data_IF_289830051795
#
_entry.id   IF_289830051795
#
_cell.length_a   1.000
_cell.length_b   1.000
_cell.length_c   1.000
_cell.angle_alpha   90.00
_cell.angle_beta   90.00
_cell.angle_gamma   90.00
#
_symmetry.space_group_name_H-M   'P 1'
#
loop_
_entity.id
_entity.type
_entity.pdbx_description
1 polymer ?
#
# COMPACT_ATOMS: atom_id res chain seq x y z
N UNK A 1 22.21 -39.85 -6.28
CA UNK A 1 21.32 -39.71 -6.08
C UNK A 1 21.94 -38.29 -4.87
N UNK A 2 21.19 -37.50 -5.75
CA UNK A 2 21.40 -36.12 -5.08
C UNK A 2 20.91 -35.72 -4.11
N UNK A 3 21.38 -35.21 -2.65
CA UNK A 3 20.67 -34.61 -1.66
C UNK A 3 19.96 -33.42 -1.83
N UNK A 4 18.85 -33.59 -1.43
CA UNK A 4 17.95 -31.92 -1.63
C UNK A 4 18.36 -31.11 -0.76
N UNK A 5 18.85 -30.26 -0.20
CA UNK A 5 19.30 -29.07 0.75
C UNK A 5 18.09 -28.43 1.33
N UNK A 6 17.54 -28.58 2.19
CA UNK A 6 16.22 -28.49 3.19
C UNK A 6 15.87 -27.19 3.07
N UNK A 7 14.56 -26.10 3.29
CA UNK A 7 14.54 -25.39 3.90
C UNK A 7 14.83 -24.95 4.83
N UNK A 8 15.29 -25.70 6.29
CA UNK A 8 15.79 -25.95 7.12
C UNK A 8 16.90 -24.79 7.32
N UNK A 9 17.55 -24.78 6.56
CA UNK A 9 19.30 -24.26 5.82
C UNK A 9 18.91 -23.01 5.72
N UNK A 10 17.89 -22.48 4.76
CA UNK A 10 17.94 -21.20 4.07
C UNK A 10 17.26 -20.24 5.30
N UNK A 11 16.20 -21.26 6.30
CA UNK A 11 16.18 -20.63 7.69
C UNK A 11 16.78 -20.02 8.47
N UNK A 12 18.33 -20.86 8.54
CA UNK A 12 19.19 -20.81 9.39
C UNK A 12 20.21 -19.40 8.85
N UNK A 13 20.71 -19.76 8.23
CA UNK A 13 21.25 -18.33 7.09
C UNK A 13 20.33 -16.90 6.90
N UNK A 14 19.17 -17.03 6.92
CA UNK A 14 18.75 -15.56 7.26
C UNK A 14 19.04 -15.45 8.99
N UNK A 15 18.95 -16.29 9.90
CA UNK A 15 18.63 -16.42 10.85
C UNK A 15 20.02 -15.28 11.40
N UNK A 16 21.54 -15.84 10.65
CA UNK A 16 22.69 -16.02 10.84
C UNK A 16 22.81 -14.02 9.84
N UNK A 17 22.19 -14.02 9.19
CA UNK A 17 22.80 -12.38 8.78
C UNK A 17 23.01 -13.10 7.39
N UNK A 18 23.73 -14.60 6.78
CA UNK A 18 23.78 -14.48 5.88
C UNK A 18 23.17 -14.49 4.98
N UNK A 19 22.22 -13.10 4.03
CA UNK A 19 21.24 -13.36 3.33
C UNK A 19 21.28 -13.98 1.94
N UNK A 20 22.46 -13.75 1.60
CA UNK A 20 22.89 -13.88 0.07
C UNK A 20 23.01 -15.46 0.09
N UNK A 21 23.77 -16.41 1.23
CA UNK A 21 23.59 -17.25 1.29
C UNK A 21 21.94 -17.70 1.37
N UNK A 22 21.21 -17.37 2.04
CA UNK A 22 20.38 -18.13 1.63
C UNK A 22 19.08 -17.76 0.41
N UNK A 23 19.34 -16.37 -0.13
CA UNK A 23 18.83 -16.18 -1.43
C UNK A 23 19.29 -17.29 -2.71
N UNK A 24 20.90 -17.73 -2.40
CA UNK A 24 21.21 -17.94 -3.67
C UNK A 24 20.70 -20.23 -3.41
N UNK A 25 20.30 -20.27 -2.06
CA UNK A 25 19.71 -21.59 -1.72
C UNK A 25 18.35 -21.46 -1.97
N UNK A 26 17.66 -20.62 -1.94
CA UNK A 26 16.12 -20.85 -2.21
C UNK A 26 15.95 -20.65 -4.14
N UNK A 27 16.86 -20.04 -5.15
CA UNK A 27 17.14 -19.57 -6.14
C UNK A 27 17.69 -20.84 -6.68
N UNK A 28 18.50 -22.26 -5.78
CA UNK A 28 18.85 -23.02 -6.52
C UNK A 28 17.41 -24.11 -6.47
N UNK A 29 16.90 -24.09 -5.14
CA UNK A 29 15.74 -25.37 -5.02
C UNK A 29 14.74 -24.61 -6.12
N UNK A 30 14.07 -23.18 -6.50
CA UNK A 30 13.41 -22.70 -7.89
C UNK A 30 13.41 -23.16 -9.05
N UNK A 31 14.91 -22.80 -9.18
CA UNK A 31 15.61 -23.38 -10.79
C UNK A 31 16.18 -24.91 -10.94
N UNK A 32 16.31 -25.51 -10.33
CA UNK A 32 16.53 -27.04 -10.41
C UNK A 32 18.31 -26.81 -11.02
N UNK A 33 19.26 -26.54 -11.36
CA UNK A 33 20.13 -26.30 -11.92
C UNK A 33 21.31 -25.63 -11.16
N UNK A 34 22.54 -26.30 -11.00
CA UNK A 34 23.61 -25.85 -10.37
C UNK A 34 24.34 -24.74 -10.85
N UNK A 35 24.95 -23.83 -9.93
CA UNK A 35 25.23 -22.13 -10.18
C UNK A 35 26.17 -22.17 -12.15
N UNK A 36 25.79 -21.14 -12.57
CA UNK A 36 26.75 -20.70 -13.81
C UNK A 36 27.52 -19.46 -12.96
N UNK A 37 29.04 -19.50 -13.87
CA UNK A 37 30.06 -19.03 -13.16
C UNK A 37 30.29 -17.31 -13.63
N UNK A 38 30.61 -16.31 -12.63
CA UNK A 38 30.57 -15.04 -12.94
C UNK A 38 30.82 -14.13 -13.93
N UNK A 39 29.89 -13.13 -14.69
CA UNK A 39 30.12 -12.47 -15.53
C UNK A 39 30.38 -10.62 -14.73
N UNK A 40 31.11 -9.95 -15.47
CA UNK A 40 31.90 -8.94 -14.88
C UNK A 40 30.58 -7.62 -14.70
N UNK A 41 31.35 -7.31 -13.43
CA UNK A 41 30.88 -6.36 -12.52
C UNK A 41 29.99 -5.25 -13.41
N UNK A 42 29.06 -4.58 -13.16
CA UNK A 42 28.11 -3.54 -13.84
C UNK A 42 28.52 -1.86 -12.70
N UNK A 43 28.90 -0.61 -13.28
CA UNK A 43 29.61 0.02 -12.29
C UNK A 43 28.16 0.54 -11.18
N UNK A 44 28.48 0.84 -10.24
CA UNK A 44 27.94 1.07 -9.34
C UNK A 44 26.45 1.84 -9.37
N UNK A 45 25.39 1.06 -9.13
CA UNK A 45 24.08 2.16 -9.42
C UNK A 45 24.10 2.23 -7.84
N UNK A 46 24.29 3.61 -7.56
CA UNK A 46 23.90 4.30 -6.25
C UNK A 46 22.40 3.58 -5.61
N UNK A 47 22.93 2.73 -4.52
CA UNK A 47 22.11 2.67 -4.01
C UNK A 47 22.00 3.89 -2.88
N UNK A 48 20.26 4.37 -3.26
CA UNK A 48 19.65 5.30 -2.16
C UNK A 48 20.29 4.53 -0.75
N UNK A 49 21.29 4.95 0.21
CA UNK A 49 21.24 4.31 1.38
C UNK A 49 20.00 5.79 2.19
N UNK A 50 18.81 5.22 2.47
CA UNK A 50 18.32 6.05 3.09
C UNK A 50 18.63 6.28 4.73
N UNK A 51 19.92 6.96 4.99
CA UNK A 51 20.35 7.44 6.23
C UNK A 51 19.39 8.24 6.65
N UNK A 52 18.38 7.69 8.03
CA UNK A 52 17.37 8.71 8.91
C UNK A 52 17.73 9.91 8.53
N UNK A 53 18.10 10.91 7.65
CA UNK A 53 17.78 12.98 8.09
C UNK A 53 16.84 12.74 8.64
N UNK A 54 17.26 13.45 10.01
CA UNK A 54 15.87 13.74 11.11
C UNK A 54 15.63 15.41 10.72
N UNK A 55 15.04 14.89 9.31
CA UNK A 55 14.62 16.41 9.59
C UNK A 55 13.02 16.80 10.49
N UNK A 56 12.95 17.09 11.79
CA UNK A 56 12.09 16.79 12.80
C UNK A 56 11.28 18.21 12.39
N UNK A 57 10.43 17.90 11.12
CA UNK A 57 9.05 18.93 11.11
C UNK A 57 8.33 18.62 12.20
N UNK A 58 8.11 19.80 12.91
CA UNK A 58 7.26 19.90 14.48
C UNK A 58 6.00 19.43 13.74
N UNK A 59 5.90 18.93 14.14
CA UNK A 59 4.71 17.91 14.59
C UNK A 59 3.66 18.69 15.75
N UNK A 60 2.57 19.09 15.21
CA UNK A 60 1.77 19.53 16.64
C UNK A 60 1.64 19.08 17.72
N UNK A 61 1.57 19.21 18.99
CA UNK A 61 1.36 18.31 19.92
C UNK A 61 0.45 17.70 20.00
N UNK A 62 0.42 16.34 19.78
CA UNK A 62 -0.48 15.20 19.87
C UNK A 62 -1.27 15.58 20.96
N UNK A 63 -3.23 16.14 21.06
CA UNK A 63 -3.60 16.07 22.11
C UNK A 63 -4.33 14.72 22.41
N UNK A 64 -3.90 14.56 23.88
CA UNK A 64 -4.24 13.17 24.57
C UNK A 64 -5.15 13.09 25.13
N UNK A 65 -6.68 13.14 24.26
CA UNK A 65 -7.49 13.15 25.06
C UNK A 65 -8.24 12.02 24.52
N UNK A 66 -8.56 11.03 25.62
CA UNK A 66 -9.18 10.08 25.46
C UNK A 66 -10.76 10.31 24.99
N UNK A 67 -11.16 9.89 24.08
CA UNK A 67 -12.74 10.31 23.45
C UNK A 67 -13.70 9.27 24.39
N UNK A 68 -14.59 10.38 25.03
CA UNK A 68 -15.69 9.42 25.76
C UNK A 68 -16.84 8.74 24.63
N UNK A 69 -16.51 9.10 23.13
CA UNK A 69 -17.06 8.29 22.29
C UNK A 69 -16.15 7.65 21.34
N UNK A 70 -16.70 6.46 20.95
CA UNK A 70 -16.49 5.60 19.43
C UNK A 70 -16.32 6.13 18.36
N UNK A 71 -15.22 5.89 17.32
CA UNK A 71 -15.28 6.79 15.79
C UNK A 71 -16.45 6.05 15.59
N UNK A 72 -16.47 6.32 14.33
CA UNK A 72 -18.13 5.93 13.52
C UNK A 72 -16.65 5.24 12.19
N UNK A 73 -17.40 4.13 11.71
CA UNK A 73 -17.09 3.50 10.53
C UNK A 73 -18.08 3.01 9.49
N UNK A 74 -17.92 3.88 8.93
CA UNK A 74 -19.20 4.23 7.81
C UNK A 74 -18.89 3.83 6.35
N UNK A 75 -20.22 3.10 5.80
CA UNK A 75 -19.91 2.39 5.00
C UNK A 75 -20.70 3.78 3.71
N UNK A 76 -19.64 4.02 2.21
CA UNK A 76 -19.95 5.37 1.31
C UNK A 76 -20.02 4.68 -0.10
N UNK A 77 -20.25 5.86 -1.06
CA UNK A 77 -20.02 5.12 -2.46
C UNK A 77 -19.67 6.27 -2.74
N UNK A 78 -18.36 6.55 -3.81
CA UNK A 78 -17.95 7.54 -4.68
C UNK A 78 -18.67 7.24 -6.56
N UNK A 79 -19.06 8.21 -6.65
CA UNK A 79 -19.60 8.21 -7.89
C UNK A 79 -19.02 9.32 -9.23
N UNK A 80 -18.54 8.89 -10.28
CA UNK A 80 -18.04 9.67 -10.74
C UNK A 80 -17.79 9.49 -12.43
N UNK A 81 -17.11 10.22 -13.24
CA UNK A 81 -17.15 10.10 -15.03
C UNK A 81 -16.16 8.39 -14.93
N UNK A 82 -15.11 7.92 -13.90
CA UNK A 82 -14.95 6.38 -14.07
C UNK A 82 -15.85 5.36 -13.79
N UNK A 83 -17.09 5.53 -13.30
CA UNK A 83 -17.78 4.77 -12.55
C UNK A 83 -17.89 5.08 -11.08
N UNK A 84 -18.62 3.82 -10.31
CA UNK A 84 -18.14 4.33 -8.84
C UNK A 84 -17.73 3.32 -7.87
N UNK A 85 -17.15 3.47 -6.49
CA UNK A 85 -16.33 2.82 -6.41
C UNK A 85 -17.38 2.65 -4.44
N UNK A 86 -18.06 1.79 -3.50
CA UNK A 86 -17.79 1.28 -2.57
C UNK A 86 -16.60 2.26 -1.30
N UNK A 87 -16.41 2.22 -0.68
CA UNK A 87 -15.79 2.50 0.78
C UNK A 87 -16.31 2.55 1.92
N UNK A 88 -15.43 1.90 3.37
CA UNK A 88 -15.38 2.40 4.11
C UNK A 88 -14.64 3.75 4.48
N UNK A 89 -15.51 4.40 5.46
CA UNK A 89 -14.71 6.06 6.01
C UNK A 89 -14.65 5.44 7.55
N UNK A 90 -13.31 5.67 8.06
CA UNK A 90 -13.31 5.62 9.50
C UNK A 90 -12.73 7.42 10.12
N UNK A 91 -13.86 7.53 10.81
CA UNK A 91 -13.46 8.62 11.53
C UNK A 91 -13.43 8.95 12.88
N UNK A 92 -11.80 9.45 13.49
CA UNK A 92 -11.77 8.97 14.96
C UNK A 92 -13.04 10.04 15.72
N UNK A 93 -13.25 9.79 16.94
CA UNK A 93 -13.91 10.33 18.14
C UNK A 93 -13.03 11.73 18.34
N UNK A 94 -14.06 12.45 17.95
CA UNK A 94 -13.70 13.93 17.74
C UNK A 94 -13.06 14.44 16.24
N UNK A 95 -13.70 13.98 15.26
CA UNK A 95 -13.22 14.53 14.47
C UNK A 95 -13.60 15.75 14.54
N UNK A 96 -12.55 16.42 13.03
CA UNK A 96 -12.81 18.07 13.25
C UNK A 96 -12.34 18.43 11.46
N UNK A 97 -12.76 19.67 11.53
CA UNK A 97 -12.02 19.88 9.81
C UNK A 97 -10.94 20.39 10.06
N UNK A 98 -9.86 19.70 8.78
CA UNK A 98 -8.50 20.10 8.53
C UNK A 98 -7.66 18.82 9.11
N UNK A 99 -8.23 17.95 8.90
CA UNK A 99 -7.47 16.32 9.45
C UNK A 99 -7.04 15.95 8.51
N UNK A 100 -5.20 15.57 8.87
CA UNK A 100 -5.17 14.50 7.54
C UNK A 100 -6.45 12.93 7.13
N UNK A 101 -5.63 12.86 5.87
CA UNK A 101 -6.73 11.41 5.19
C UNK A 101 -5.61 10.61 4.94
N UNK A 102 -5.83 9.74 5.40
CA UNK A 102 -5.27 8.53 4.96
C UNK A 102 -5.22 6.89 3.72
N UNK A 103 -5.49 6.77 2.81
CA UNK A 103 -6.10 5.77 2.55
C UNK A 103 -5.54 4.53 1.90
N UNK A 104 -6.15 3.31 2.75
CA UNK A 104 -5.58 2.03 3.28
C UNK A 104 -5.86 1.47 1.74
N UNK A 105 -5.50 0.63 1.01
CA UNK A 105 -5.85 0.03 0.00
C UNK A 105 -5.42 -1.62 0.13
N UNK A 106 -6.54 -2.42 0.08
CA UNK A 106 -6.33 -3.79 0.73
C UNK A 106 -5.41 -4.62 -0.52
N UNK A 107 -5.01 -5.89 0.31
CA UNK A 107 -4.55 -6.58 -0.71
C UNK A 107 -5.53 -7.50 -1.41
N UNK A 108 -5.79 -8.77 -2.24
CA UNK A 108 -6.30 -9.78 -2.90
C UNK A 108 -7.09 -10.39 -1.83
N UNK A 109 -7.84 -10.71 -2.36
CA UNK A 109 -9.51 -11.48 -1.28
C UNK A 109 -9.75 -10.86 -0.05
N UNK A 110 -9.05 -9.65 0.56
CA UNK A 110 -9.30 -9.18 1.53
C UNK A 110 -10.64 -8.10 1.38
N UNK A 111 -11.36 -7.54 2.58
CA UNK A 111 -12.92 -6.50 2.00
C UNK A 111 -11.92 -5.08 3.49
N UNK A 112 -11.90 -4.18 2.97
CA UNK A 112 -12.33 -2.81 3.33
C UNK A 112 -12.13 -3.28 5.23
N UNK A 113 -12.89 -3.79 5.31
CA UNK A 113 -13.13 -4.03 7.20
C UNK A 113 -12.24 -5.40 7.73
N UNK A 114 -11.62 -6.15 6.66
CA UNK A 114 -10.68 -7.31 6.66
C UNK A 114 -8.95 -6.48 7.07
N UNK A 115 -9.18 -5.04 6.49
CA UNK A 115 -7.67 -4.78 6.13
C UNK A 115 -7.79 -3.59 7.57
N UNK A 116 -8.71 -2.96 7.58
CA UNK A 116 -9.07 -2.10 9.12
C UNK A 116 -8.34 -2.55 10.39
N UNK A 117 -9.37 -4.13 10.13
CA UNK A 117 -8.86 -5.17 11.50
C UNK A 117 -7.59 -5.22 11.81
N UNK A 118 -7.07 -6.12 10.43
CA UNK A 118 -5.17 -6.58 10.31
C UNK A 118 -4.49 -5.69 10.47
N UNK A 119 -4.93 -4.56 10.43
CA UNK A 119 -3.60 -3.54 9.91
C UNK A 119 -3.74 -2.30 11.12
N UNK A 120 -5.18 -2.37 12.22
CA UNK A 120 -4.99 -1.51 12.97
C UNK A 120 -5.37 0.35 12.44
N UNK A 121 -5.46 0.77 11.72
CA UNK A 121 -5.37 2.27 11.20
C UNK A 121 -6.29 2.85 12.27
N UNK A 122 -7.58 1.96 12.19
CA UNK A 122 -8.36 2.89 12.91
C UNK A 122 -8.12 3.46 14.46
N UNK A 123 -7.69 2.26 14.96
CA UNK A 123 -7.09 2.91 16.09
C UNK A 123 -5.98 4.01 16.16
N UNK A 124 -4.97 3.88 15.14
CA UNK A 124 -4.34 4.91 15.21
C UNK A 124 -4.75 6.28 14.96
N UNK A 125 -5.78 5.88 14.04
CA UNK A 125 -6.51 7.29 13.29
C UNK A 125 -6.92 7.92 14.98
N UNK A 126 -7.29 6.89 15.89
CA UNK A 126 -7.80 7.91 16.81
C UNK A 126 -6.72 8.38 17.89
N UNK A 127 -5.46 7.68 17.53
CA UNK A 127 -4.64 8.03 18.34
C UNK A 127 -3.40 9.51 17.75
N UNK A 128 -3.55 9.39 16.51
CA UNK A 128 -2.84 10.78 15.96
C UNK A 128 -4.05 11.85 15.16
N UNK A 129 -5.42 11.38 15.45
CA UNK A 129 -6.09 12.34 15.18
C UNK A 129 -5.68 12.96 13.57
N UNK A 130 -6.61 11.61 12.60
CA UNK A 130 -6.62 11.30 11.25
C UNK A 130 -7.97 10.90 10.49
N UNK A 131 -8.64 10.92 9.57
CA UNK A 131 -9.73 10.16 8.68
C UNK A 131 -8.70 8.95 8.04
N UNK A 132 -9.48 7.98 7.88
CA UNK A 132 -8.65 6.90 7.21
C UNK A 132 -10.37 6.22 5.69
N UNK A 133 -9.75 6.60 4.66
CA UNK A 133 -10.84 5.91 3.62
C UNK A 133 -10.49 4.18 3.53
N UNK A 134 -10.82 3.50 3.22
CA UNK A 134 -10.79 2.24 2.85
C UNK A 134 -11.24 1.38 1.65
N UNK A 135 -11.01 2.06 0.25
CA UNK A 135 -11.87 1.78 -0.78
C UNK A 135 -12.05 0.29 -1.32
N UNK A 136 -13.30 -0.18 -1.60
CA UNK A 136 -13.46 -1.45 -1.98
C UNK A 136 -13.49 -1.66 -3.30
N UNK A 137 -12.31 -3.18 -3.58
CA UNK A 137 -12.40 -3.56 -4.89
C UNK A 137 -13.21 -4.98 -4.58
N UNK A 138 -14.16 -5.28 -5.60
CA UNK A 138 -15.09 -6.20 -5.77
C UNK A 138 -15.36 -7.36 -6.80
N UNK A 139 -15.75 -8.67 -6.23
CA UNK A 139 -15.09 -9.74 -7.11
C UNK A 139 -15.79 -9.61 -8.25
N UNK A 140 -16.74 -8.78 -8.92
CA UNK A 140 -17.06 -8.17 -10.25
C UNK A 140 -16.61 -7.31 -10.89
N UNK A 141 -15.71 -6.43 -10.29
CA UNK A 141 -14.20 -5.99 -10.65
C UNK A 141 -13.37 -6.59 -10.87
N UNK A 142 -12.61 -7.81 -10.06
CA UNK A 142 -11.92 -8.83 -10.16
C UNK A 142 -12.15 -9.94 -8.96
N UNK A 143 -12.16 -11.23 -9.89
CA UNK A 143 -12.20 -12.52 -9.43
C UNK A 143 -11.60 -12.70 -7.79
N UNK A 144 -10.74 -12.38 -7.65
CA UNK A 144 -9.74 -12.59 -6.32
C UNK A 144 -9.83 -10.80 -5.78
N UNK A 145 -10.85 -10.06 -5.72
CA UNK A 145 -10.70 -9.18 -5.12
C UNK A 145 -9.55 -8.09 -5.43
N UNK A 146 -8.90 -8.79 -6.19
CA UNK A 146 -7.29 -7.87 -6.70
C UNK A 146 -7.82 -6.35 -7.02
N UNK A 147 -6.66 -5.57 -6.80
CA UNK A 147 -6.68 -4.08 -8.05
C UNK A 147 -5.98 -4.43 -9.26
N UNK A 148 -6.47 -4.11 -10.21
CA UNK A 148 -6.11 -4.01 -11.40
C UNK A 148 -5.32 -3.62 -12.03
N UNK A 149 -4.14 -3.79 -11.31
CA UNK A 149 -2.68 -2.78 -11.19
C UNK A 149 -1.99 -2.87 -12.96
N UNK A 150 -2.14 -3.97 -12.95
CA UNK A 150 -1.43 -4.41 -14.61
C UNK A 150 -2.15 -4.48 -15.85
N UNK A 151 -3.35 -3.55 -15.78
CA UNK A 151 -4.21 -3.52 -16.50
C UNK A 151 -3.62 -1.93 -17.09
N UNK A 152 -3.62 -1.46 -18.29
CA UNK A 152 -3.45 -0.44 -19.23
C UNK A 152 -4.10 0.48 -18.93
N UNK A 153 -5.58 0.47 -18.84
CA UNK A 153 -6.53 1.48 -18.11
C UNK A 153 -6.65 1.66 -16.60
N UNK A 154 -5.74 0.85 -15.45
CA UNK A 154 -5.87 1.48 -14.18
C UNK A 154 -4.24 1.99 -14.07
N UNK A 155 -3.37 2.43 -15.45
CA UNK A 155 -1.54 3.31 -14.81
C UNK A 155 -1.89 4.58 -15.38
N UNK A 156 -3.01 5.04 -15.62
CA UNK A 156 -3.28 6.53 -16.42
C UNK A 156 -3.86 7.15 -15.20
N UNK A 157 -3.73 8.50 -15.46
CA UNK A 157 -4.46 9.72 -14.30
C UNK A 157 -5.63 9.79 -15.13
N UNK A 158 -6.93 9.77 -14.53
CA UNK A 158 -8.19 9.90 -14.60
C UNK A 158 -8.88 8.61 -15.15
N UNK A 159 -8.55 7.64 -15.41
CA UNK A 159 -9.07 6.08 -15.97
C UNK A 159 -9.14 5.62 -14.82
N UNK A 160 -9.89 4.51 -14.75
CA UNK A 160 -9.71 3.14 -13.99
C UNK A 160 -9.84 3.59 -12.77
N UNK A 161 -9.32 2.27 -12.16
CA UNK A 161 -9.56 2.51 -10.64
C UNK A 161 -7.90 3.84 -9.90
N UNK A 162 -7.16 4.34 -10.75
CA UNK A 162 -6.86 5.27 -10.10
C UNK A 162 -7.92 6.46 -9.74
N UNK A 163 -8.82 6.75 -11.13
CA UNK A 163 -9.54 7.85 -10.95
C UNK A 163 -10.89 7.55 -9.89
N UNK A 164 -11.04 6.18 -9.68
CA UNK A 164 -11.80 5.75 -8.72
C UNK A 164 -11.31 6.82 -7.23
N UNK A 165 -10.24 5.57 -6.68
CA UNK A 165 -9.48 6.47 -5.57
C UNK A 165 -9.44 7.76 -5.47
N UNK A 166 -8.65 8.58 -6.53
CA UNK A 166 -8.90 9.65 -6.17
C UNK A 166 -10.10 10.73 -6.34
N UNK A 167 -11.05 10.19 -6.52
CA UNK A 167 -12.67 10.59 -6.38
C UNK A 167 -12.95 10.20 -5.07
N UNK A 168 -12.88 9.07 -4.59
CA UNK A 168 -13.18 8.82 -2.86
C UNK A 168 -12.38 9.70 -2.32
N UNK A 169 -10.98 10.40 -2.30
CA UNK A 169 -10.50 11.09 -1.74
C UNK A 169 -11.08 12.87 -1.88
N UNK A 170 -11.47 12.98 -2.54
CA UNK A 170 -12.07 14.44 -3.28
C UNK A 170 -13.34 14.63 -2.72
N UNK A 171 -14.26 13.21 -2.71
CA UNK A 171 -15.16 13.39 -1.75
C UNK A 171 -15.24 13.77 -0.63
N UNK A 172 -14.02 12.91 0.34
CA UNK A 172 -14.15 13.25 1.61
C UNK A 172 -13.35 14.37 1.72
N UNK A 173 -12.59 15.31 1.07
CA UNK A 173 -12.02 16.34 1.27
C UNK A 173 -12.98 17.46 1.65
N UNK A 174 -14.04 17.18 0.47
CA UNK A 174 -15.05 18.24 0.27
C UNK A 174 -15.88 17.99 1.88
N UNK A 175 -16.41 16.47 1.78
CA UNK A 175 -17.48 16.00 2.88
C UNK A 175 -16.91 16.39 4.29
N UNK A 176 -16.03 15.88 4.42
CA UNK A 176 -15.09 16.09 5.57
C UNK A 176 -14.36 17.37 6.31
N UNK A 177 -14.29 17.79 4.96
CA UNK A 177 -13.11 19.56 5.01
C UNK A 177 -11.66 18.83 5.61
N UNK A 178 -11.44 17.60 5.44
CA UNK A 178 -10.25 17.14 5.18
C UNK A 178 -9.33 18.23 4.69
N UNK A 179 -8.06 18.00 5.47
CA UNK A 179 -6.64 18.78 4.73
C UNK A 179 -6.42 17.95 3.85
N UNK A 180 -6.54 18.63 1.88
CA UNK A 180 -6.20 18.25 0.65
C UNK A 180 -4.43 18.53 0.96
N UNK A 181 -3.92 19.08 1.88
CA UNK A 181 -2.32 19.06 1.59
C UNK A 181 -1.81 17.82 2.17
N UNK A 182 -2.72 17.04 3.06
CA UNK A 182 -2.04 16.02 4.06
C UNK A 182 -3.27 14.51 3.67
N UNK A 183 -3.07 14.43 2.38
CA UNK A 183 -3.23 13.08 1.93
C UNK A 183 -2.50 11.71 1.77
N UNK A 184 -2.46 11.01 2.16
CA UNK A 184 -1.46 9.97 2.04
C UNK A 184 -2.30 8.77 1.49
N UNK A 185 -1.38 7.82 1.05
CA UNK A 185 -1.92 6.27 0.56
C UNK A 185 -0.97 4.78 1.07
N UNK A 186 -1.63 3.67 1.55
CA UNK A 186 -0.22 3.01 1.99
C UNK A 186 -1.53 1.26 1.43
N UNK A 187 -0.54 0.37 1.18
CA UNK A 187 -1.31 -0.72 1.02
C UNK A 187 -0.27 -1.43 0.48
N UNK A 188 -1.08 -2.76 1.23
CA UNK A 188 -0.09 -4.69 0.94
C UNK A 188 -0.65 -4.89 -0.40
N UNK A 189 0.64 -6.24 -0.75
CA UNK A 189 0.66 -6.46 -1.98
C UNK A 189 -0.04 -5.89 -3.49
N UNK A 190 -0.76 -6.36 -3.96
CA UNK A 190 -1.84 -5.79 -4.80
C UNK A 190 -2.22 -4.13 -4.50
N UNK A 191 -2.70 -4.06 -3.35
CA UNK A 191 -3.05 -2.83 -2.52
C UNK A 191 -1.10 -1.98 -2.93
N UNK A 192 -0.48 -2.27 -2.19
CA UNK A 192 0.74 -1.48 -2.47
C UNK A 192 1.10 -1.18 -4.03
N UNK A 193 1.00 -2.28 -4.95
CA UNK A 193 1.45 -2.04 -6.61
C UNK A 193 0.23 -0.99 -6.45
N UNK A 194 -1.55 -1.09 -6.04
CA UNK A 194 -2.01 0.27 -6.45
C UNK A 194 -1.76 1.54 -6.02
N UNK A 195 -1.12 1.67 -4.41
CA UNK A 195 -0.65 2.92 -4.21
C UNK A 195 0.80 3.26 -5.00
N UNK A 196 1.27 2.58 -5.33
CA UNK A 196 2.45 2.95 -6.22
C UNK A 196 2.07 3.62 -7.63
N UNK A 197 0.91 3.03 -8.16
CA UNK A 197 0.27 4.01 -9.26
C UNK A 197 -0.32 5.24 -9.00
N UNK A 198 -0.78 5.49 -7.77
CA UNK A 198 -1.61 6.63 -7.13
C UNK A 198 -0.73 7.28 -6.96
N UNK A 199 1.05 7.49 -6.95
CA UNK A 199 2.38 8.18 -6.89
C UNK A 199 2.61 8.73 -8.39
N UNK A 200 2.31 8.10 -9.05
CA UNK A 200 2.80 8.26 -10.26
C UNK A 200 1.42 8.95 -10.95
N UNK A 201 0.60 8.34 -10.72
CA UNK A 201 -0.82 9.11 -11.30
C UNK A 201 -1.55 10.45 -10.87
N UNK A 202 -1.47 10.35 -9.56
CA UNK A 202 -1.66 11.72 -8.59
C UNK A 202 -0.76 12.22 -8.01
N UNK A 203 0.83 12.18 -8.23
CA UNK A 203 1.73 12.97 -7.51
C UNK A 203 1.42 14.42 -6.56
N UNK A 204 0.44 15.59 -7.49
CA UNK A 204 -0.32 16.29 -6.55
C UNK A 204 -1.47 16.10 -5.49
N UNK A 205 -1.95 15.14 -5.80
CA UNK A 205 -2.92 14.31 -4.30
C UNK A 205 -2.40 13.47 -3.29
N UNK A 206 -1.40 13.21 -3.45
CA UNK A 206 -1.04 12.15 -2.45
C UNK A 206 0.61 13.18 -1.90
N UNK A 207 0.53 13.01 -0.67
CA UNK A 207 1.98 13.74 -0.21
C UNK A 207 2.78 12.80 0.12
N UNK A 208 2.22 11.35 0.34
CA UNK A 208 2.92 10.30 0.88
C UNK A 208 2.04 9.37 -0.04
N UNK A 209 3.56 7.79 -0.28
CA UNK A 209 2.76 6.67 -0.40
C UNK A 209 3.18 6.11 0.71
N UNK A 210 2.96 4.89 0.69
CA UNK A 210 3.51 3.69 1.73
C UNK A 210 2.89 2.09 0.97
N UNK A 211 4.08 1.39 0.55
CA UNK A 211 4.59 0.29 -0.54
C UNK A 211 4.79 -1.00 0.53
N UNK A 212 4.13 -1.63 0.95
CA UNK A 212 4.15 -2.95 1.53
C UNK A 212 3.82 -4.57 0.22
N UNK A 213 5.33 -4.60 0.11
CA UNK A 213 5.15 -6.01 -0.37
C UNK A 213 4.48 -5.96 -1.85
N UNK A 214 4.33 -4.37 -2.41
CA UNK A 214 3.81 -4.32 -3.69
C UNK A 214 4.98 -4.30 -4.73
N UNK A 215 4.34 -4.02 -5.81
CA UNK A 215 5.43 -4.16 -7.12
C UNK A 215 5.68 -2.86 -7.83
N UNK A 216 6.51 -2.40 -8.47
CA UNK A 216 6.75 -1.18 -8.96
C UNK A 216 5.83 -0.73 -9.97
N UNK A 217 5.21 0.33 -10.35
CA UNK A 217 4.35 0.86 -11.57
C UNK A 217 5.43 0.21 -12.75
N UNK A 218 4.66 -0.59 -13.90
CA UNK A 218 4.90 -0.99 -14.95
C UNK A 218 6.00 -2.35 -15.14
N UNK A 219 6.38 -2.76 -13.77
CA UNK A 219 6.92 -3.60 -13.47
C UNK A 219 6.45 -5.20 -13.85
N UNK A 220 5.31 -5.16 -14.37
CA UNK A 220 4.53 -6.22 -15.16
C UNK A 220 3.26 -5.94 -15.95
N UNK A 221 2.68 -6.66 -16.73
CA UNK A 221 1.96 -6.47 -17.40
C UNK A 221 0.57 -7.33 -17.08
N UNK A 222 0.44 -8.16 -16.33
CA UNK A 222 -0.09 -9.56 -16.39
C UNK A 222 0.26 -10.16 -14.36
N UNK A 223 -0.78 -11.06 -14.32
CA UNK A 223 -0.47 -12.02 -12.40
C UNK A 223 0.94 -12.62 -12.69
N UNK A 224 1.24 -13.24 -14.16
CA UNK A 224 2.38 -14.17 -14.30
C UNK A 224 3.75 -13.62 -14.09
N UNK A 225 3.44 -12.67 -14.98
CA UNK A 225 4.48 -11.56 -14.58
C UNK A 225 5.04 -10.82 -13.54
N UNK A 226 4.08 -10.97 -12.31
CA UNK A 226 4.44 -10.21 -10.94
C UNK A 226 5.14 -10.85 -10.33
#
# INVERSE_FOLDING_TARGET
>A
MALIPSMAEALRLTRSGDLLGATRLVRGVMTGEAAPAASPAHPATRVIDVTPGRTAAKADPVSTRTPDSVGSFEARTHRGPAGSIDYMLYRPAGARPAMPLVVMLHGCTQSPEDFARGTRMNQLADEYGCLVAYPRQTQSANMQKCWNWFQPGNQQRDRGEPALIAGVVRDIVEQEQADATRVYAAGLSAGGAAAAIMADTYPDVFAAIGVHSGIACGAARDLPSA
#
